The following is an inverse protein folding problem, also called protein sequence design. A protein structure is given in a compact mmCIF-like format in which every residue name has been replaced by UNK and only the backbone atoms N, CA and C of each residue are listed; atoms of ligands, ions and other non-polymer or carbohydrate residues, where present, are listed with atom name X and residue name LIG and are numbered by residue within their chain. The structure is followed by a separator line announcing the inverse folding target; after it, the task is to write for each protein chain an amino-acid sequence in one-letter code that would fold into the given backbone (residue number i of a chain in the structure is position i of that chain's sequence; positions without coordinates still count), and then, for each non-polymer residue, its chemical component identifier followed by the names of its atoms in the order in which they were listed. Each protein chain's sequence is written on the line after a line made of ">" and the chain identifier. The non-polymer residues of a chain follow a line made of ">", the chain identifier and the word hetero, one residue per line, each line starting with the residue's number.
data_IF_379961107350
#
_entry.id   IF_379961107350
#
_cell.length_a   1.000
_cell.length_b   1.000
_cell.length_c   1.000
_cell.angle_alpha   90.00
_cell.angle_beta   90.00
_cell.angle_gamma   90.00
#
_symmetry.space_group_name_H-M   'P 1'
#
loop_
_entity.id
_entity.type
_entity.pdbx_description
1 polymer ?
#
# COMPACT_ATOMS: atom_id res chain seq x y z
N UNK A 1 16.14 15.24 -22.83
CA UNK A 1 15.75 14.93 -21.27
C UNK A 1 14.28 14.85 -21.35
N UNK A 2 13.43 14.10 -21.52
CA UNK A 2 12.18 14.53 -21.02
C UNK A 2 11.95 14.27 -19.66
N UNK A 3 11.11 15.56 -19.63
CA UNK A 3 10.63 16.15 -18.36
C UNK A 3 9.26 15.22 -17.91
N UNK A 4 9.20 14.69 -16.89
CA UNK A 4 8.27 14.04 -16.02
C UNK A 4 7.64 14.67 -15.22
N UNK A 5 6.09 14.83 -15.72
CA UNK A 5 5.72 15.47 -14.51
C UNK A 5 5.32 14.97 -13.43
N UNK A 6 5.27 15.28 -12.05
CA UNK A 6 5.35 14.97 -11.19
C UNK A 6 3.86 13.82 -10.94
N UNK A 7 3.32 14.99 -11.32
CA UNK A 7 1.73 14.52 -10.87
C UNK A 7 1.36 13.49 -12.30
N UNK A 8 2.28 12.60 -12.80
CA UNK A 8 2.17 11.43 -13.55
C UNK A 8 2.21 10.23 -13.05
N UNK A 9 3.05 10.05 -11.43
CA UNK A 9 3.32 9.35 -10.66
C UNK A 9 2.07 8.75 -10.11
N UNK A 10 0.76 9.31 -9.89
CA UNK A 10 -0.95 8.95 -9.64
C UNK A 10 -1.83 9.27 -10.82
N UNK A 11 -1.67 8.44 -11.67
CA UNK A 11 -2.59 9.05 -12.68
C UNK A 11 -4.20 8.71 -12.43
N UNK A 12 -5.13 9.64 -12.58
CA UNK A 12 -6.35 9.87 -11.75
C UNK A 12 -7.37 10.20 -13.36
N UNK A 13 -7.58 9.26 -14.09
CA UNK A 13 -8.84 9.24 -15.05
C UNK A 13 -9.88 8.13 -14.88
N UNK A 14 -11.33 8.35 -15.05
CA UNK A 14 -12.33 7.33 -15.08
C UNK A 14 -11.68 6.09 -16.12
N UNK A 15 -12.36 5.16 -16.18
CA UNK A 15 -11.73 3.84 -16.78
C UNK A 15 -10.39 3.03 -16.28
N UNK A 16 -9.41 3.56 -15.68
CA UNK A 16 -8.02 3.10 -15.33
C UNK A 16 -8.57 2.29 -14.47
N UNK A 17 -7.36 1.50 -14.47
CA UNK A 17 -7.46 0.32 -13.74
C UNK A 17 -5.82 -0.49 -13.24
N UNK A 18 -6.17 -0.74 -12.42
CA UNK A 18 -4.68 -2.14 -12.27
C UNK A 18 -5.09 -2.99 -11.53
N UNK A 19 -4.66 -4.19 -11.84
CA UNK A 19 -5.05 -5.33 -11.36
C UNK A 19 -3.47 -5.96 -10.41
N UNK A 20 -3.53 -6.37 -9.33
CA UNK A 20 -2.34 -6.50 -8.60
C UNK A 20 -2.58 -8.20 -8.15
N UNK A 21 -1.49 -9.00 -7.83
CA UNK A 21 -1.46 -10.02 -7.31
C UNK A 21 -1.72 -9.72 -5.56
N UNK A 22 -1.77 -10.18 -5.10
CA UNK A 22 -1.75 -9.84 -3.57
C UNK A 22 -1.51 -11.15 -2.65
N UNK A 23 -0.55 -11.25 -2.21
CA UNK A 23 -0.13 -12.31 -0.51
C UNK A 23 -0.47 -11.62 0.47
N UNK A 24 -1.59 -11.99 1.66
CA UNK A 24 -1.65 -11.31 2.59
C UNK A 24 -1.60 -12.83 4.08
N UNK A 25 -1.26 -12.36 5.28
CA UNK A 25 -1.59 -13.13 5.96
C UNK A 25 -1.77 -12.26 6.92
N UNK A 26 -3.19 -12.57 7.84
CA UNK A 26 -3.66 -12.14 8.76
C UNK A 26 -2.67 -13.08 10.02
N UNK A 27 -2.49 -12.31 11.27
CA UNK A 27 -2.23 -13.30 12.26
C UNK A 27 -3.00 -12.52 13.37
N UNK A 28 -3.14 -13.64 14.15
CA UNK A 28 -4.16 -13.78 15.34
C UNK A 28 -4.08 -15.24 16.40
N UNK A 29 -2.58 -15.22 17.04
CA UNK A 29 -2.27 -16.54 17.60
C UNK A 29 -2.47 -16.52 18.95
N UNK A 30 -3.28 -17.53 19.68
CA UNK A 30 -2.70 -17.61 21.38
C UNK A 30 -1.43 -18.61 21.44
N UNK A 31 -0.57 -19.26 20.41
CA UNK A 31 0.35 -20.04 20.82
C UNK A 31 0.93 -19.75 19.16
N UNK A 32 2.37 -19.70 19.78
CA UNK A 32 3.70 -20.10 18.43
C UNK A 32 3.39 -21.66 17.65
N UNK A 33 2.94 -22.42 18.72
CA UNK A 33 2.61 -23.35 17.79
C UNK A 33 1.58 -23.95 16.63
N UNK A 34 0.88 -23.26 16.56
CA UNK A 34 -0.12 -22.89 15.38
C UNK A 34 0.45 -22.21 13.73
N UNK A 35 0.18 -22.75 13.10
CA UNK A 35 1.09 -22.36 11.59
C UNK A 35 0.01 -21.05 11.28
N UNK A 36 0.56 -20.31 10.41
CA UNK A 36 -0.03 -19.30 9.81
C UNK A 36 -0.34 -19.54 8.48
N UNK A 37 -1.20 -18.75 8.05
CA UNK A 37 -2.31 -19.47 6.61
C UNK A 37 -2.41 -18.55 5.84
N UNK A 38 -1.52 -18.09 4.92
CA UNK A 38 -1.58 -17.41 4.27
C UNK A 38 -2.10 -16.95 2.76
N UNK A 39 -3.00 -16.18 2.53
CA UNK A 39 -3.96 -15.80 1.33
C UNK A 39 -3.21 -15.53 0.04
N UNK A 40 -3.51 -15.55 -1.04
CA UNK A 40 -3.21 -15.14 -2.17
C UNK A 40 -4.42 -14.97 -3.06
N UNK A 41 -4.62 -13.88 -3.60
CA UNK A 41 -5.58 -13.40 -4.53
C UNK A 41 -5.38 -12.50 -5.68
N UNK A 42 -5.96 -11.94 -6.67
CA UNK A 42 -6.00 -10.97 -7.29
C UNK A 42 -6.96 -10.35 -6.95
N UNK A 43 -6.54 -8.49 -6.75
CA UNK A 43 -6.91 -7.29 -6.55
C UNK A 43 -7.29 -6.47 -8.07
N UNK A 44 -8.11 -6.13 -8.44
CA UNK A 44 -7.90 -4.77 -9.51
C UNK A 44 -8.54 -3.59 -8.68
N UNK A 45 -8.18 -2.51 -8.59
CA UNK A 45 -8.58 -1.12 -8.29
C UNK A 45 -9.42 -0.26 -9.81
N UNK A 46 -9.98 0.10 -9.82
CA UNK A 46 -10.86 0.43 -11.32
C UNK A 46 -10.97 2.45 -10.68
N UNK A 47 -10.50 3.25 -11.60
CA UNK A 47 -11.58 4.53 -11.41
C UNK A 47 -12.38 4.42 -12.36
N UNK A 48 -14.02 4.32 -10.87
CA UNK A 48 -15.01 4.17 -11.61
C UNK A 48 -15.63 5.49 -12.26
N UNK A 49 -15.25 6.13 -11.30
CA UNK A 49 -16.32 8.01 -11.60
C UNK A 49 -15.46 9.07 -11.05
N UNK A 50 -15.91 10.29 -11.28
CA UNK A 50 -15.40 11.67 -10.89
C UNK A 50 -16.30 12.46 -10.26
N UNK A 51 -16.29 13.04 -9.92
CA UNK A 51 -17.38 14.13 -9.04
C UNK A 51 -16.28 15.60 -8.97
N UNK A 52 -16.92 16.70 -8.96
CA UNK A 52 -16.70 17.74 -9.09
C UNK A 52 -16.57 18.04 -7.96
N UNK A 53 -15.17 18.62 -7.46
CA UNK A 53 -15.01 19.04 -5.91
C UNK A 53 -15.24 20.66 -5.25
N UNK A 54 -15.24 21.12 -4.35
CA UNK A 54 -15.87 22.38 -3.87
C UNK A 54 -14.39 23.44 -4.33
N UNK A 55 -13.35 22.83 -4.55
CA UNK A 55 -11.99 23.52 -4.79
C UNK A 55 -11.64 23.35 -6.51
N UNK A 56 -12.95 23.27 -7.17
CA UNK A 56 -12.81 23.45 -8.61
C UNK A 56 -11.73 21.98 -9.36
N UNK A 57 -11.47 21.42 -8.63
CA UNK A 57 -10.92 20.04 -9.18
C UNK A 57 -11.87 18.93 -9.05
N UNK A 58 -11.57 17.46 -9.16
CA UNK A 58 -12.23 16.46 -8.92
C UNK A 58 -12.08 15.21 -8.24
N UNK A 59 -12.96 15.09 -6.98
CA UNK A 59 -13.22 14.07 -6.62
C UNK A 59 -12.89 12.50 -7.50
N UNK A 60 -12.13 11.54 -7.34
CA UNK A 60 -12.38 10.06 -8.43
C UNK A 60 -12.79 9.23 -7.36
N UNK A 61 -13.90 8.50 -7.44
CA UNK A 61 -14.40 7.33 -6.93
C UNK A 61 -14.07 6.30 -7.70
N UNK A 62 -13.28 5.32 -6.88
CA UNK A 62 -12.60 4.13 -6.99
C UNK A 62 -13.02 2.97 -6.42
N UNK A 63 -13.74 2.05 -7.27
CA UNK A 63 -14.26 0.76 -6.64
C UNK A 63 -12.29 -0.55 -6.56
N UNK A 64 -12.60 -1.14 -5.87
CA UNK A 64 -11.57 -2.22 -5.28
C UNK A 64 -12.63 -3.81 -5.56
N UNK A 65 -11.73 -4.72 -6.19
CA UNK A 65 -12.57 -5.77 -6.40
C UNK A 65 -11.56 -6.74 -6.20
N UNK A 66 -11.71 -8.10 -5.84
CA UNK A 66 -10.94 -8.94 -5.40
C UNK A 66 -11.26 -10.37 -6.09
N UNK A 67 -10.78 -11.42 -6.48
CA UNK A 67 -11.23 -12.77 -6.94
C UNK A 67 -10.23 -13.91 -6.52
N UNK A 68 -10.48 -15.20 -5.81
CA UNK A 68 -9.18 -16.04 -5.69
C UNK A 68 -8.42 -16.51 -6.81
N UNK A 69 -8.64 -16.41 -7.86
CA UNK A 69 -7.62 -16.74 -9.27
C UNK A 69 -8.60 -16.23 -10.30
N UNK A 70 -7.57 -16.44 -11.73
CA UNK A 70 -8.44 -15.82 -13.12
C UNK A 70 -9.45 -16.47 -13.36
N UNK A 71 -9.72 -17.41 -12.97
CA UNK A 71 -11.47 -18.48 -13.03
C UNK A 71 -12.37 -17.83 -12.51
N UNK A 72 -12.56 -17.42 -11.52
CA UNK A 72 -13.21 -16.62 -10.94
C UNK A 72 -14.11 -15.50 -11.24
N UNK A 73 -15.27 -15.03 -10.87
CA UNK A 73 -15.81 -13.87 -11.29
C UNK A 73 -15.31 -12.41 -10.35
N UNK A 74 -14.89 -11.54 -10.49
CA UNK A 74 -14.70 -10.39 -9.60
C UNK A 74 -15.80 -10.13 -9.01
N UNK A 75 -15.52 -10.31 -7.59
CA UNK A 75 -16.46 -9.72 -6.06
C UNK A 75 -15.91 -8.08 -5.76
N UNK A 76 -17.02 -7.29 -5.74
CA UNK A 76 -16.23 -5.90 -5.02
C UNK A 76 -15.94 -6.38 -3.47
N UNK A 77 -15.00 -5.40 -3.39
CA UNK A 77 -14.21 -5.24 -1.97
C UNK A 77 -15.00 -4.40 -1.11
N UNK A 78 -14.93 -2.95 -1.82
CA UNK A 78 -14.94 -1.64 -0.99
C UNK A 78 -15.13 -0.95 -2.12
N UNK A 79 -15.23 0.49 -1.61
CA UNK A 79 -14.31 1.58 -2.27
C UNK A 79 -13.84 2.76 -1.77
N UNK A 80 -12.88 3.82 -2.36
CA UNK A 80 -12.17 4.83 -1.93
C UNK A 80 -12.73 5.66 -2.75
N UNK A 81 -12.31 6.81 -2.67
CA UNK A 81 -11.45 8.23 -3.00
C UNK A 81 -10.47 8.46 -3.52
N UNK A 82 -10.16 9.30 -4.36
CA UNK A 82 -8.81 10.30 -4.34
C UNK A 82 -8.75 11.18 -4.78
N UNK A 83 -7.92 12.46 -4.40
CA UNK A 83 -8.06 13.80 -4.97
C UNK A 83 -6.79 14.15 -5.08
N UNK A 84 -6.69 15.12 -6.34
CA UNK A 84 -4.93 15.10 -6.56
C UNK A 84 -4.95 16.68 -7.00
N UNK A 85 -4.19 17.33 -5.93
CA UNK A 85 -3.95 19.40 -6.53
C UNK A 85 -2.33 19.31 -7.07
N UNK A 86 -2.22 20.52 -7.22
CA UNK A 86 -0.61 21.12 -7.77
C UNK A 86 0.26 20.61 -6.60
N UNK A 87 0.03 20.15 -5.42
CA UNK A 87 0.82 19.59 -4.68
C UNK A 87 0.70 18.51 -3.70
N UNK A 88 -0.27 17.74 -3.82
CA UNK A 88 -0.41 16.31 -3.34
C UNK A 88 -1.67 15.44 -3.74
N UNK A 89 -1.63 13.94 -3.60
CA UNK A 89 -2.30 13.32 -3.50
C UNK A 89 -3.19 12.72 -2.31
N UNK A 90 -4.22 12.96 -2.17
CA UNK A 90 -5.17 12.59 -1.07
C UNK A 90 -5.82 11.24 -1.33
N UNK A 91 -5.91 9.98 -0.70
CA UNK A 91 -6.74 9.06 -0.89
C UNK A 91 -7.51 8.57 0.25
N UNK A 92 -8.76 8.84 0.21
CA UNK A 92 -9.71 8.36 1.45
C UNK A 92 -9.55 6.59 1.22
N UNK A 93 -8.61 6.12 2.20
CA UNK A 93 -8.81 4.33 2.56
C UNK A 93 -9.67 4.36 2.89
N UNK A 94 -11.35 3.75 2.29
CA UNK A 94 -12.53 3.60 3.41
C UNK A 94 -12.97 5.06 3.81
N UNK A 95 -13.04 4.88 4.88
CA UNK A 95 -13.39 6.82 5.83
C UNK A 95 -12.13 7.84 6.02
N UNK A 96 -11.25 6.92 6.17
CA UNK A 96 -9.65 7.41 6.41
C UNK A 96 -8.92 8.49 5.03
N UNK A 97 -8.86 9.65 5.34
CA UNK A 97 -7.81 10.62 4.30
C UNK A 97 -6.51 10.19 4.72
N UNK A 98 -5.63 9.72 4.04
CA UNK A 98 -4.33 9.99 3.89
C UNK A 98 -3.41 10.53 2.56
N UNK A 99 -2.37 10.91 3.25
CA UNK A 99 -1.76 12.30 1.95
C UNK A 99 -0.71 11.14 1.35
N UNK A 100 -0.63 10.81 0.25
CA UNK A 100 0.11 9.43 -0.03
C UNK A 100 0.77 10.06 -0.96
N UNK A 101 1.21 11.05 -1.81
CA UNK A 101 1.90 11.56 -2.38
C UNK A 101 1.95 13.48 -2.21
N UNK A 102 3.69 13.90 -2.23
CA UNK A 102 3.77 15.31 -2.22
C UNK A 102 4.68 15.81 -3.55
N UNK A 103 4.05 16.83 -3.88
CA UNK A 103 4.88 18.10 -5.41
C UNK A 103 5.21 19.13 -4.82
N UNK A 104 6.40 19.38 -5.29
CA UNK A 104 6.97 19.12 -6.26
C UNK A 104 8.20 18.01 -5.57
N UNK A 105 8.15 16.67 -6.23
CA UNK A 105 8.99 15.37 -5.80
C UNK A 105 10.68 15.74 -5.30
N UNK A 106 10.82 15.03 -4.40
CA UNK A 106 12.40 14.91 -4.32
C UNK A 106 12.95 14.04 -3.37
N UNK A 107 14.04 13.51 -3.61
CA UNK A 107 14.36 12.78 -2.61
C UNK A 107 14.36 12.95 -1.49
N UNK A 108 13.97 12.28 -0.27
CA UNK A 108 14.44 12.82 1.25
C UNK A 108 13.10 14.08 1.89
N UNK A 109 12.39 14.36 0.49
CA UNK A 109 10.83 15.13 1.10
C UNK A 109 10.39 14.44 2.47
N UNK A 110 9.90 14.83 3.23
CA UNK A 110 9.12 14.24 4.45
C UNK A 110 7.86 15.02 4.51
N UNK A 111 6.89 14.70 4.85
CA UNK A 111 5.42 15.24 5.01
C UNK A 111 4.45 14.29 6.18
N UNK A 112 3.76 14.95 6.85
CA UNK A 112 2.70 14.03 7.84
C UNK A 112 1.63 13.03 6.91
N UNK A 113 1.86 11.93 7.08
CA UNK A 113 0.65 10.87 6.08
C UNK A 113 -0.60 11.14 6.23
N UNK A 114 -0.55 11.91 7.98
CA UNK A 114 -2.10 12.40 8.86
C UNK A 114 -2.59 12.99 8.77
N UNK A 115 -2.25 13.86 8.02
CA UNK A 115 -2.24 15.98 7.57
C UNK A 115 -4.12 15.80 8.04
N UNK A 116 -4.84 14.84 7.07
CA UNK A 116 -6.07 15.34 7.12
C UNK A 116 -7.23 14.52 7.60
N UNK A 117 -6.35 13.68 8.84
CA UNK A 117 -7.07 12.51 9.61
C UNK A 117 -6.84 12.65 11.43
N UNK A 118 -7.50 11.80 12.15
CA UNK A 118 -7.78 11.68 13.75
C UNK A 118 -6.18 11.52 14.20
N UNK A 119 -5.48 10.32 12.99
CA UNK A 119 -4.62 9.40 13.71
C UNK A 119 -3.12 10.46 14.34
N UNK A 120 -2.30 10.03 14.75
CA UNK A 120 -0.99 10.33 15.69
C UNK A 120 -0.69 10.87 14.13
N UNK A 121 0.25 11.97 14.52
CA UNK A 121 1.32 12.55 13.00
C UNK A 121 2.20 11.14 12.85
N UNK A 122 2.47 11.07 11.70
CA UNK A 122 3.10 10.18 10.73
C UNK A 122 4.22 10.87 9.80
N UNK A 123 5.59 10.47 9.76
CA UNK A 123 6.23 11.25 8.84
C UNK A 123 7.05 10.61 7.86
N UNK A 124 6.18 10.03 6.27
CA UNK A 124 7.03 9.40 5.73
C UNK A 124 7.38 10.47 4.62
N UNK A 125 8.45 9.32 4.04
CA UNK A 125 9.54 10.55 2.98
C UNK A 125 9.54 9.43 2.24
N UNK A 126 9.59 10.18 1.00
CA UNK A 126 10.03 9.84 -0.19
C UNK A 126 11.38 9.60 -0.95
N UNK A 127 11.63 8.26 -1.61
CA UNK A 127 13.35 7.86 -2.10
C UNK A 127 12.69 7.81 -3.09
N UNK A 128 14.25 7.27 -3.93
CA UNK A 128 14.64 6.56 -5.47
C UNK A 128 13.31 7.53 -6.74
N UNK A 129 13.35 8.99 -6.26
CA UNK A 129 12.65 9.58 -7.39
C UNK A 129 13.32 9.64 -8.50
N UNK A 130 12.94 8.98 -9.55
CA UNK A 130 13.26 9.11 -10.48
C UNK A 130 13.89 8.34 -11.17
N UNK A 131 14.54 7.09 -10.61
CA UNK A 131 15.02 6.06 -10.71
C UNK A 131 14.21 4.82 -11.16
N UNK A 132 14.61 3.90 -11.97
CA UNK A 132 14.61 2.79 -12.58
C UNK A 132 14.01 1.71 -10.99
N UNK A 133 13.17 0.81 -11.18
CA UNK A 133 12.55 -0.10 -9.97
C UNK A 133 12.31 -1.14 -11.40
N UNK A 134 12.45 -2.48 -10.82
CA UNK A 134 12.11 -3.90 -11.14
C UNK A 134 11.47 -4.68 -10.18
N UNK A 135 10.03 -5.03 -10.40
CA UNK A 135 8.86 -5.73 -10.06
C UNK A 135 9.82 -7.27 -9.35
N UNK A 136 9.08 -8.02 -8.14
CA UNK A 136 9.58 -9.48 -8.63
C UNK A 136 8.86 -10.34 -9.58
N UNK A 137 8.04 -10.42 -9.94
CA UNK A 137 7.57 -10.60 -11.43
C UNK A 137 8.31 -10.04 -12.49
N UNK A 138 9.42 -9.24 -12.61
CA UNK A 138 10.33 -9.11 -13.65
C UNK A 138 10.10 -7.59 -14.73
N UNK A 139 8.95 -7.42 -14.40
CA UNK A 139 8.80 -5.92 -15.00
C UNK A 139 8.94 -4.66 -14.48
N UNK A 140 9.76 -3.80 -15.38
CA UNK A 140 10.87 -3.07 -15.29
C UNK A 140 9.77 -1.50 -15.70
N UNK A 141 10.42 -0.60 -14.53
CA UNK A 141 9.75 0.69 -14.90
C UNK A 141 10.90 1.70 -14.58
N UNK A 142 10.66 2.50 -15.93
CA UNK A 142 12.34 3.55 -16.18
C UNK A 142 12.36 4.81 -14.81
N UNK A 143 11.49 4.82 -14.38
CA UNK A 143 11.24 6.06 -13.31
C UNK A 143 9.77 6.03 -12.37
N UNK A 144 10.41 5.93 -11.09
CA UNK A 144 9.27 5.09 -10.24
C UNK A 144 9.79 6.37 -8.92
N UNK A 145 9.10 6.15 -7.51
CA UNK A 145 9.21 6.91 -6.65
C UNK A 145 8.95 5.98 -5.41
N UNK A 146 9.69 5.65 -4.10
CA UNK A 146 9.41 4.89 -3.26
C UNK A 146 9.19 5.79 -1.84
N UNK A 147 7.98 5.48 -1.42
CA UNK A 147 7.07 6.15 -0.30
C UNK A 147 7.26 5.32 1.10
N UNK A 148 8.15 5.43 1.99
CA UNK A 148 8.58 4.68 2.79
C UNK A 148 7.76 5.60 4.26
N UNK A 149 6.64 4.69 4.61
CA UNK A 149 5.66 5.01 5.52
C UNK A 149 6.30 4.50 7.00
N UNK A 150 6.81 3.52 7.29
CA UNK A 150 7.65 3.47 8.44
C UNK A 150 8.82 1.77 8.26
N UNK A 151 10.00 2.42 8.49
CA UNK A 151 11.00 1.17 8.42
C UNK A 151 11.48 1.08 9.89
N UNK A 152 10.73 0.28 10.66
CA UNK A 152 11.12 0.04 12.25
C UNK A 152 11.30 -1.39 12.03
N UNK A 153 12.66 -2.07 12.35
CA UNK A 153 13.03 -3.28 12.39
C UNK A 153 13.18 -4.38 13.48
N UNK A 154 12.15 -3.94 14.57
CA UNK A 154 11.97 -4.43 16.06
C UNK A 154 11.26 -5.84 15.76
N UNK A 155 12.22 -7.01 15.87
CA UNK A 155 11.40 -8.25 15.69
C UNK A 155 11.20 -8.61 16.85
N UNK A 156 11.60 -8.06 18.32
CA UNK A 156 11.13 -8.50 18.98
C UNK A 156 9.99 -7.93 19.52
N UNK A 157 9.45 -7.19 20.10
CA UNK A 157 8.28 -6.19 20.56
C UNK A 157 7.76 -5.65 19.48
N UNK A 158 8.07 -4.83 18.09
CA UNK A 158 7.30 -4.92 17.00
C UNK A 158 7.82 -4.21 16.07
N UNK A 159 7.37 -4.86 14.94
CA UNK A 159 8.02 -4.33 13.74
C UNK A 159 6.83 -3.54 12.94
N UNK A 160 7.32 -2.66 12.66
CA UNK A 160 6.73 -1.97 11.10
C UNK A 160 7.43 -1.67 10.19
N UNK A 161 7.01 -2.27 8.88
CA UNK A 161 7.61 -1.83 7.87
C UNK A 161 6.57 -1.42 6.40
N UNK A 162 6.31 -0.24 6.08
CA UNK A 162 5.49 0.11 5.09
C UNK A 162 6.07 0.62 3.95
N UNK A 163 6.10 0.36 3.03
CA UNK A 163 6.57 0.55 1.62
C UNK A 163 5.07 0.70 0.49
N UNK A 164 5.44 1.69 0.15
CA UNK A 164 4.42 1.84 -1.48
C UNK A 164 5.54 2.04 -2.66
N UNK A 165 5.68 1.85 -4.00
CA UNK A 165 6.14 2.07 -5.03
C UNK A 165 5.44 2.48 -6.07
N UNK A 166 5.48 3.73 -6.38
CA UNK A 166 4.85 4.58 -7.75
C UNK A 166 5.76 4.58 -9.02
N UNK A 167 5.17 4.42 -10.17
CA UNK A 167 5.96 4.24 -11.12
C UNK A 167 4.84 5.68 -12.14
N UNK A 168 5.87 6.37 -13.10
CA UNK A 168 5.14 7.50 -13.77
C UNK A 168 4.07 6.84 -14.65
N UNK A 169 2.96 7.86 -14.86
CA UNK A 169 2.02 7.37 -16.19
C UNK A 169 1.55 5.57 -15.36
N UNK A 170 1.32 5.04 -14.33
CA UNK A 170 1.50 3.62 -14.01
C UNK A 170 0.10 4.13 -12.81
N UNK A 171 0.84 4.70 -11.57
CA UNK A 171 0.40 4.42 -9.89
C UNK A 171 1.22 3.66 -9.32
N UNK A 172 0.59 3.55 -8.18
CA UNK A 172 0.78 2.70 -7.50
C UNK A 172 1.41 0.81 -8.16
N UNK A 173 2.69 0.66 -7.36
CA UNK A 173 3.20 -0.87 -8.76
C UNK A 173 3.06 -1.82 -7.54
N UNK A 174 3.95 -1.50 -6.53
CA UNK A 174 4.41 -2.42 -5.43
C UNK A 174 3.79 -1.29 -3.77
N UNK A 175 3.03 -2.58 -3.32
CA UNK A 175 3.28 -1.83 -1.41
C UNK A 175 3.25 -3.57 -0.67
N UNK A 176 4.13 -3.12 0.17
CA UNK A 176 4.63 -3.82 1.24
C UNK A 176 3.93 -3.18 2.57
N UNK A 177 3.47 -4.06 3.45
CA UNK A 177 3.04 -3.48 4.74
C UNK A 177 3.38 -4.72 5.44
N UNK A 178 3.99 -4.47 6.78
CA UNK A 178 4.51 -5.74 7.52
C UNK A 178 4.77 -4.91 9.20
N UNK A 179 3.48 -5.61 9.82
CA UNK A 179 3.28 -5.03 11.33
C UNK A 179 2.76 -5.77 11.99
N UNK A 180 3.72 -6.37 13.11
CA UNK A 180 3.40 -7.31 13.47
C UNK A 180 3.86 -7.22 15.05
N UNK A 181 3.29 -7.80 16.02
CA UNK A 181 3.82 -8.25 17.43
C UNK A 181 4.16 -9.29 17.61
N UNK A 182 5.16 -9.82 18.62
CA UNK A 182 5.66 -10.76 18.95
C UNK A 182 5.26 -11.09 20.41
N UNK A 183 5.75 -13.10 20.48
CA UNK A 183 5.33 -13.46 21.65
C UNK A 183 6.48 -12.63 22.46
N UNK A 184 6.18 -12.47 23.59
CA UNK A 184 6.90 -12.22 24.50
C UNK A 184 6.74 -12.61 25.77
N UNK A 185 6.37 -14.16 26.61
CA UNK A 185 6.33 -14.54 27.03
C UNK A 185 5.21 -15.71 27.09
N UNK A 186 5.27 -16.38 26.56
CA UNK A 186 4.50 -17.60 25.98
C UNK A 186 5.42 -18.69 26.25
N UNK A 187 5.58 -18.39 27.64
CA UNK A 187 6.54 -19.73 27.71
C UNK A 187 5.92 -20.69 29.19
N UNK A 188 4.30 -20.60 29.44
CA UNK A 188 3.48 -21.26 30.37
C UNK A 188 3.87 -22.77 30.62
N UNK A 189 3.23 -23.69 31.85
CA UNK A 189 3.98 -25.06 31.84
C UNK A 189 2.43 -25.50 30.97
N UNK A 190 3.36 -25.93 30.05
CA UNK A 190 2.46 -26.84 28.72
C UNK A 190 2.56 -26.31 27.08
N UNK A 191 2.98 -25.33 27.02
CA UNK A 191 3.56 -24.44 25.59
C UNK A 191 4.48 -25.07 25.09
N UNK A 192 4.81 -24.43 23.95
CA UNK A 192 6.26 -24.41 23.57
C UNK A 192 6.66 -22.82 23.88
N UNK A 193 7.26 -22.90 24.02
CA UNK A 193 8.27 -21.51 24.67
C UNK A 193 8.99 -20.78 23.12
N UNK A 194 8.40 -19.64 23.33
CA UNK A 194 8.65 -18.72 21.55
C UNK A 194 9.30 -17.80 21.78
N UNK A 195 9.78 -17.30 23.46
CA UNK A 195 10.78 -16.44 23.91
C UNK A 195 11.90 -16.30 22.50
N UNK A 196 11.97 -14.83 22.09
CA UNK A 196 13.19 -14.55 20.94
C UNK A 196 13.46 -15.68 19.51
N UNK A 197 11.95 -16.16 19.37
CA UNK A 197 11.99 -17.31 18.09
C UNK A 197 11.72 -15.80 17.12
N UNK A 198 11.28 -14.55 17.64
CA UNK A 198 10.72 -13.98 16.36
C UNK A 198 9.17 -14.49 15.90
N UNK A 199 8.41 -15.00 16.75
CA UNK A 199 7.47 -15.78 16.65
C UNK A 199 6.30 -14.60 16.46
N UNK A 200 5.55 -14.59 15.13
CA UNK A 200 4.46 -13.32 15.55
C UNK A 200 3.28 -13.82 15.69
N UNK A 201 2.82 -12.80 16.94
CA UNK A 201 1.80 -13.11 17.41
C UNK A 201 0.09 -12.79 17.06
N UNK A 202 0.57 -11.04 16.49
CA UNK A 202 -0.40 -10.46 16.14
C UNK A 202 0.14 -9.73 14.76
N UNK A 203 -1.02 -9.35 13.86
CA UNK A 203 -0.35 -8.31 13.12
C UNK A 203 -0.93 -8.66 11.79
N UNK A 204 -0.07 -8.12 10.91
CA UNK A 204 -0.43 -8.58 9.01
C UNK A 204 1.30 -8.64 8.20
N UNK A 205 1.12 -9.24 7.29
CA UNK A 205 1.82 -9.32 6.62
C UNK A 205 1.13 -8.98 4.94
N UNK A 206 1.24 -8.07 4.45
CA UNK A 206 0.72 -8.08 3.25
C UNK A 206 1.72 -7.48 2.10
N UNK A 207 1.47 -8.11 1.03
CA UNK A 207 1.95 -7.71 -0.30
C UNK A 207 1.09 -7.63 -1.61
N UNK A 208 1.27 -6.31 -2.30
CA UNK A 208 0.67 -5.80 -3.43
C UNK A 208 1.19 -5.69 -5.02
N UNK A 209 1.78 -6.31 -5.90
CA UNK A 209 2.52 -6.14 -6.64
C UNK A 209 1.45 -6.08 -8.07
N UNK A 210 2.25 -5.15 -8.63
CA UNK A 210 1.29 -4.75 -10.11
C UNK A 210 1.00 -6.15 -10.92
N UNK A 211 0.30 -6.55 -11.46
CA UNK A 211 0.34 -7.29 -12.57
C UNK A 211 -0.53 -6.98 -14.04
N UNK A 212 -1.04 -6.41 -13.99
CA UNK A 212 -1.06 -5.35 -15.31
C UNK A 212 -2.26 -4.36 -15.21
N UNK A 213 -2.18 -2.99 -15.90
CA UNK A 213 -3.02 -1.80 -15.96
C UNK A 213 -3.36 -1.40 -17.41
N UNK A 214 -4.71 -0.65 -17.33
CA UNK A 214 -5.11 0.04 -18.48
C UNK A 214 -6.45 0.65 -18.18
N UNK A 215 -7.04 1.10 -19.38
CA UNK A 215 -8.11 1.87 -19.53
C UNK A 215 -9.51 0.99 -20.74
N UNK A 216 -10.69 0.89 -18.92
CA UNK A 216 -11.71 0.14 -19.62
C UNK A 216 -12.40 1.15 -20.65
#
# INVERSE_FOLDING_TARGET
>A
MVHISDQSYFPLRVGNYQIYTVNETDINRLSCSTSLVPKKYDLKVLVFDSVKNTEGGFTYLIHRYTRADSTQAWIILDSWSARKDVNQVVVNEGNTPYVKLVFPMASGTLWNGNTYNGNAVEDYTMTDVGKSYTQGNGKKFSSTVTVVQSDNQDFIVYQDKRIEVYAASVGLIYKETTQLTYFQNDCGSGNTCCLGTQDPKTGIIYTQELKSYGRE
#
